data_IF_907455563155
#
_entry.id   IF_907455563155
#
_cell.length_a   1.000
_cell.length_b   1.000
_cell.length_c   1.000
_cell.angle_alpha   90.00
_cell.angle_beta   90.00
_cell.angle_gamma   90.00
#
_symmetry.space_group_name_H-M   'P 1'
#
loop_
_entity.id
_entity.type
_entity.pdbx_description
1 polymer ?
#
# COMPACT_ATOMS: atom_id res chain seq x y z
N UNK A 1 17.57 -11.53 -21.75
CA UNK A 1 15.93 -12.16 -21.78
C UNK A 1 15.41 -11.00 -21.44
N UNK A 2 14.34 -10.68 -21.84
CA UNK A 2 12.74 -9.59 -21.78
C UNK A 2 11.87 -10.61 -21.22
N UNK A 3 11.59 -10.43 -19.82
CA UNK A 3 10.68 -11.18 -19.20
C UNK A 3 9.26 -10.43 -19.49
N UNK A 4 8.54 -11.38 -20.33
CA UNK A 4 7.19 -10.91 -20.78
C UNK A 4 6.14 -10.52 -19.52
N UNK A 5 5.59 -10.00 -18.97
CA UNK A 5 4.26 -10.05 -17.89
C UNK A 5 3.50 -10.06 -18.00
N UNK A 6 2.40 -10.91 -18.59
CA UNK A 6 1.11 -11.64 -18.53
C UNK A 6 0.10 -11.15 -17.24
N UNK A 7 -1.48 -10.32 -17.28
CA UNK A 7 -2.04 -10.17 -16.82
C UNK A 7 -2.80 -11.97 -15.94
N UNK A 8 -2.91 -11.95 -15.24
CA UNK A 8 -3.68 -13.34 -14.89
C UNK A 8 -4.97 -12.75 -13.94
N UNK A 9 -5.89 -13.44 -13.87
CA UNK A 9 -7.20 -13.04 -13.84
C UNK A 9 -7.13 -12.63 -12.14
N UNK A 10 -6.61 -13.63 -11.69
CA UNK A 10 -6.65 -13.89 -10.24
C UNK A 10 -5.42 -12.90 -9.01
N UNK A 11 -4.38 -12.52 -10.22
CA UNK A 11 -3.49 -11.01 -10.05
C UNK A 11 -4.40 -9.93 -9.85
N UNK A 12 -5.05 -9.78 -10.76
CA UNK A 12 -5.87 -8.86 -10.88
C UNK A 12 -6.84 -8.76 -9.79
N UNK A 13 -7.37 -9.78 -9.89
CA UNK A 13 -8.71 -9.42 -8.60
C UNK A 13 -8.24 -9.52 -7.19
N UNK A 14 -6.93 -9.58 -6.88
CA UNK A 14 -6.36 -10.12 -5.38
C UNK A 14 -6.11 -8.26 -5.67
N UNK A 15 -5.42 -7.61 -6.51
CA UNK A 15 -5.00 -5.95 -6.62
C UNK A 15 -6.93 -5.50 -6.59
N UNK A 16 -7.52 -5.43 -7.31
CA UNK A 16 -8.86 -5.04 -6.95
C UNK A 16 -9.22 -5.04 -5.70
N UNK A 17 -9.27 -6.37 -4.85
CA UNK A 17 -9.61 -6.22 -3.75
C UNK A 17 -9.03 -5.38 -2.19
N UNK A 18 -8.04 -4.85 -2.29
CA UNK A 18 -7.17 -4.28 -1.88
C UNK A 18 -7.84 -2.93 -2.55
N UNK A 19 -7.76 -2.48 -3.52
CA UNK A 19 -7.95 -1.00 -3.83
C UNK A 19 -9.04 -0.77 -3.83
N UNK A 20 -10.31 -1.73 -3.98
CA UNK A 20 -11.67 -1.35 -3.85
C UNK A 20 -12.14 -1.14 -2.63
N UNK A 21 -10.86 -1.78 -1.44
CA UNK A 21 -11.60 -1.38 -0.28
C UNK A 21 -11.78 0.61 0.22
N UNK A 22 -10.44 1.30 -0.33
CA UNK A 22 -10.56 2.47 -0.52
C UNK A 22 -11.69 3.35 -1.60
N UNK A 23 -12.59 2.48 -2.20
CA UNK A 23 -13.72 3.11 -3.04
C UNK A 23 -14.19 4.46 -2.75
N UNK A 24 -14.09 5.53 -3.28
CA UNK A 24 -14.94 6.79 -2.79
C UNK A 24 -13.54 7.65 -2.08
N UNK A 25 -12.35 7.54 -2.09
CA UNK A 25 -11.31 8.32 -1.48
C UNK A 25 -11.02 9.35 -2.54
N UNK A 26 -10.53 10.53 -2.47
CA UNK A 26 -10.66 11.28 -3.25
C UNK A 26 -9.15 11.35 -3.35
N UNK A 27 -8.55 11.29 -5.11
CA UNK A 27 -7.33 11.27 -5.59
C UNK A 27 -7.01 13.31 -5.56
N UNK A 28 -6.17 12.70 -3.71
CA UNK A 28 -5.35 14.84 -4.07
C UNK A 28 -4.26 14.04 -4.13
N UNK A 29 -3.63 14.88 -5.70
CA UNK A 29 -2.24 14.82 -6.34
C UNK A 29 -1.66 15.97 -5.59
N UNK A 30 -0.49 15.74 -4.93
CA UNK A 30 0.31 16.34 -4.25
C UNK A 30 1.19 17.40 -5.30
N UNK A 31 0.34 18.20 -5.37
CA UNK A 31 1.03 19.29 -6.56
C UNK A 31 2.30 19.51 -6.01
N UNK A 32 3.19 18.90 -6.81
CA UNK A 32 4.76 19.14 -6.94
C UNK A 32 4.63 20.97 -6.78
N UNK A 33 4.56 21.93 -5.84
CA UNK A 33 4.98 22.69 -6.52
C UNK A 33 6.59 22.76 -6.78
N UNK A 34 6.93 22.41 -7.60
CA UNK A 34 8.27 22.83 -7.89
C UNK A 34 8.78 24.03 -7.26
N UNK A 35 9.81 24.03 -6.55
CA UNK A 35 10.26 25.04 -5.68
C UNK A 35 10.94 25.38 -7.11
N UNK A 36 10.65 26.41 -7.45
CA UNK A 36 10.89 27.13 -8.31
C UNK A 36 11.30 28.11 -7.69
N UNK A 37 12.72 28.58 -7.58
CA UNK A 37 13.68 29.74 -6.97
C UNK A 37 12.48 31.12 -7.03
N UNK A 38 11.36 31.34 -6.41
CA UNK A 38 11.06 32.75 -6.51
C UNK A 38 10.96 32.87 -5.20
N UNK A 39 11.28 34.09 -4.67
CA UNK A 39 11.61 34.66 -3.89
C UNK A 39 10.31 35.28 -3.34
N UNK A 40 8.71 35.26 -3.13
CA UNK A 40 8.21 36.20 -2.94
C UNK A 40 6.46 35.46 -2.31
N UNK A 41 6.48 34.39 -2.00
CA UNK A 41 5.20 34.13 -1.21
C UNK A 41 5.61 33.26 0.33
N UNK A 42 4.94 33.90 1.05
CA UNK A 42 5.34 33.08 2.60
C UNK A 42 4.59 31.76 2.58
N UNK A 43 5.03 30.97 1.89
CA UNK A 43 4.62 29.25 2.37
C UNK A 43 4.59 29.01 3.41
N UNK A 44 3.46 28.48 4.33
CA UNK A 44 3.42 28.33 5.78
C UNK A 44 4.38 27.24 5.52
N UNK A 45 4.59 26.50 7.06
CA UNK A 45 5.41 25.63 7.08
C UNK A 45 4.58 24.10 6.71
N UNK A 46 3.12 24.28 7.21
CA UNK A 46 2.29 23.18 7.17
C UNK A 46 1.78 22.68 5.33
N UNK A 47 1.96 23.91 5.01
CA UNK A 47 1.56 23.11 3.39
C UNK A 47 2.58 22.79 2.61
N UNK A 48 3.94 22.81 3.17
CA UNK A 48 4.91 22.37 2.94
C UNK A 48 4.97 20.43 3.23
N UNK A 49 4.73 20.53 4.48
CA UNK A 49 5.02 18.94 5.02
C UNK A 49 3.80 18.24 4.46
N UNK A 50 2.60 19.15 3.70
CA UNK A 50 1.54 18.06 2.79
C UNK A 50 1.88 17.82 1.92
N UNK A 51 2.38 18.37 1.03
CA UNK A 51 3.06 18.13 -0.28
C UNK A 51 4.22 16.88 -0.19
N UNK A 52 4.76 16.59 0.76
CA UNK A 52 5.99 15.41 1.25
C UNK A 52 4.83 14.10 2.25
N UNK A 53 4.12 14.20 2.52
CA UNK A 53 3.20 12.87 3.19
C UNK A 53 2.13 12.42 2.24
N UNK A 54 1.87 11.21 2.71
CA UNK A 54 0.23 10.59 1.70
C UNK A 54 -0.78 10.94 2.06
N UNK A 55 -1.86 11.47 1.33
CA UNK A 55 -3.03 11.91 1.93
C UNK A 55 -3.63 11.12 2.70
N UNK A 56 -4.19 11.99 3.75
CA UNK A 56 -5.32 10.94 4.58
C UNK A 56 -6.23 10.27 4.36
N UNK A 57 -6.75 8.81 4.71
CA UNK A 57 -7.89 8.03 4.31
C UNK A 57 -8.78 9.39 4.46
N UNK A 58 -9.70 9.92 3.72
CA UNK A 58 -11.22 10.88 4.25
C UNK A 58 -12.00 10.09 4.59
N UNK A 59 -12.36 8.86 3.94
CA UNK A 59 -13.29 8.22 4.35
C UNK A 59 -13.75 7.83 5.53
N UNK A 60 -15.10 8.02 6.12
CA UNK A 60 -15.33 7.74 6.96
C UNK A 60 -15.38 6.17 7.42
N UNK A 61 -15.59 5.95 8.92
CA UNK A 61 -15.37 4.24 9.49
C UNK A 61 -16.33 3.18 8.76
N UNK A 62 -17.99 3.96 8.38
CA UNK A 62 -18.87 3.06 8.26
C UNK A 62 -18.33 3.06 6.78
N UNK A 63 -18.78 3.88 5.92
CA UNK A 63 -17.96 4.04 4.40
C UNK A 63 -16.83 2.85 4.10
N UNK A 64 -15.48 2.94 4.85
CA UNK A 64 -14.56 1.98 4.58
C UNK A 64 -14.96 0.56 5.39
N UNK A 65 -16.00 0.60 6.50
CA UNK A 65 -16.52 -1.04 6.54
C UNK A 65 -17.50 -1.75 5.24
N UNK A 66 -18.12 -0.49 4.48
CA UNK A 66 -18.98 -1.04 3.89
C UNK A 66 -18.02 -1.14 2.56
N UNK A 67 -17.11 -0.72 1.89
CA UNK A 67 -16.16 -1.51 0.98
C UNK A 67 -15.66 -2.30 1.33
N UNK A 68 -15.27 -3.18 2.61
CA UNK A 68 -15.35 -4.31 3.03
C UNK A 68 -15.54 -5.46 3.19
N UNK A 69 -17.12 -4.98 3.37
CA UNK A 69 -17.87 -5.88 3.18
C UNK A 69 -18.30 -6.68 2.04
N UNK A 70 -18.15 -5.29 1.23
CA UNK A 70 -18.87 -5.37 -0.44
C UNK A 70 -17.72 -6.78 -1.09
N UNK A 71 -16.66 -6.27 -0.78
CA UNK A 71 -14.79 -7.19 -1.24
C UNK A 71 -15.25 -8.63 -0.70
N UNK A 72 -15.55 -8.77 0.70
CA UNK A 72 -15.62 -9.89 1.20
C UNK A 72 -17.06 -10.69 0.63
N UNK A 73 -18.34 -10.25 0.42
CA UNK A 73 -19.45 -10.17 0.23
C UNK A 73 -18.70 -11.47 -1.79
N UNK A 74 -18.06 -10.33 -2.52
CA UNK A 74 -17.55 -10.84 -3.45
C UNK A 74 -16.79 -11.85 -3.57
N UNK A 75 -15.98 -11.84 -2.54
CA UNK A 75 -15.21 -13.15 -2.44
C UNK A 75 -16.05 -14.42 -1.85
N UNK A 76 -16.82 -14.83 -1.51
CA UNK A 76 -17.34 -15.37 -0.36
C UNK A 76 -17.10 -15.63 0.91
N UNK A 77 -16.44 -14.23 1.52
CA UNK A 77 -15.91 -14.44 2.54
C UNK A 77 -17.08 -14.31 3.80
N UNK A 78 -16.79 -14.21 5.44
CA UNK A 78 -17.45 -13.76 6.53
C UNK A 78 -17.05 -12.03 6.46
N UNK A 79 -18.50 -11.77 6.34
CA UNK A 79 -18.32 -10.67 6.74
C UNK A 79 -18.16 -9.92 8.13
N UNK A 80 -17.01 -8.81 7.95
CA UNK A 80 -16.70 -8.04 9.33
C UNK A 80 -17.55 -7.50 9.91
N UNK A 81 -17.48 -7.17 11.47
CA UNK A 81 -18.64 -6.52 12.21
C UNK A 81 -17.89 -5.22 12.34
N UNK A 82 -16.96 -4.78 12.26
CA UNK A 82 -16.10 -3.45 12.57
C UNK A 82 -15.11 -3.62 12.13
N UNK A 83 -14.32 -2.62 11.67
CA UNK A 83 -12.26 -2.34 11.31
C UNK A 83 -11.49 -3.01 12.96
N UNK A 84 -11.81 -2.93 14.00
CA UNK A 84 -11.29 -3.26 15.57
C UNK A 84 -11.44 -4.52 15.37
N UNK A 85 -12.41 -5.63 14.88
CA UNK A 85 -12.37 -7.06 14.80
C UNK A 85 -11.29 -7.98 14.16
N UNK A 86 -10.47 -8.33 15.30
CA UNK A 86 -9.34 -9.50 14.63
C UNK A 86 -9.38 -10.40 15.17
N UNK A 87 -9.53 -11.73 14.07
CA UNK A 87 -10.03 -13.07 14.45
C UNK A 87 -9.02 -13.68 13.48
N UNK A 88 -8.36 -15.14 14.27
CA UNK A 88 -7.52 -15.99 13.44
C UNK A 88 -8.27 -17.28 13.39
N UNK A 89 -8.08 -18.09 11.91
CA UNK A 89 -8.70 -19.16 11.34
C UNK A 89 -7.72 -19.85 12.02
N UNK A 90 -8.19 -21.07 12.89
CA UNK A 90 -8.14 -22.23 12.93
C UNK A 90 -7.60 -23.45 11.85
N UNK A 91 -6.74 -24.38 11.90
CA UNK A 91 -6.89 -25.54 11.35
C UNK A 91 -7.84 -26.12 10.44
N UNK A 92 -9.26 -25.82 11.09
CA UNK A 92 -10.07 -26.52 11.35
C UNK A 92 -11.50 -25.57 10.16
N UNK A 93 -10.63 -24.23 9.63
CA UNK A 93 -11.34 -22.75 9.51
C UNK A 93 -12.00 -22.03 10.25
N UNK A 94 -12.14 -22.77 11.68
CA UNK A 94 -13.36 -21.54 12.49
C UNK A 94 -12.67 -20.23 12.94
N UNK A 95 -12.97 -19.21 12.51
CA UNK A 95 -12.45 -17.85 13.34
C UNK A 95 -12.57 -18.05 15.10
N UNK A 96 -11.15 -17.78 15.66
CA UNK A 96 -11.08 -17.46 17.01
C UNK A 96 -11.12 -16.31 17.10
N UNK A 97 -11.59 -15.00 18.48
CA UNK A 97 -10.66 -14.39 18.71
C UNK A 97 -9.33 -14.28 19.49
N UNK A 98 -8.53 -12.75 18.70
CA UNK A 98 -6.92 -12.82 19.02
C UNK A 98 -6.92 -12.38 20.28
N UNK A 99 -5.79 -12.79 20.96
CA UNK A 99 -5.71 -12.22 22.07
C UNK A 99 -5.30 -10.89 22.50
N UNK A 100 -5.44 -10.18 23.61
CA UNK A 100 -5.86 -8.63 23.93
C UNK A 100 -4.61 -7.66 23.14
N UNK A 101 -3.46 -8.45 24.00
CA UNK A 101 -2.45 -7.53 23.66
C UNK A 101 -2.12 -7.32 22.44
N UNK A 102 -2.37 -8.47 21.16
CA UNK A 102 -2.35 -8.26 19.66
C UNK A 102 -3.61 -7.54 18.77
N UNK A 103 -4.48 -6.87 20.04
CA UNK A 103 -5.14 -6.21 19.52
C UNK A 103 -4.97 -5.04 19.64
N UNK A 104 -4.09 -4.40 20.78
CA UNK A 104 -3.82 -3.45 21.43
C UNK A 104 -3.00 -2.71 20.45
N UNK A 105 -2.04 -3.82 20.03
CA UNK A 105 -0.50 -3.31 19.36
C UNK A 105 -1.11 -3.52 17.96
N UNK A 106 -1.60 -3.70 17.56
CA UNK A 106 -2.22 -4.00 16.11
C UNK A 106 -3.27 -2.52 15.45
N UNK A 107 -4.46 -1.95 16.66
CA UNK A 107 -4.92 -0.60 17.07
C UNK A 107 -3.65 0.24 17.03
N UNK A 108 -2.78 0.58 17.99
CA UNK A 108 -1.42 0.68 18.06
C UNK A 108 -0.60 1.29 16.36
N UNK A 109 -0.86 0.45 15.62
CA UNK A 109 -0.05 0.38 14.41
C UNK A 109 -1.05 1.21 13.34
N UNK A 110 -1.85 0.76 13.35
CA UNK A 110 -2.86 1.13 12.15
C UNK A 110 -4.41 1.45 12.86
N UNK A 111 -5.35 2.06 11.93
CA UNK A 111 -6.67 2.05 11.76
C UNK A 111 -7.14 1.17 10.95
N UNK A 112 -6.22 0.66 10.08
CA UNK A 112 -6.85 0.24 9.01
C UNK A 112 -6.02 -1.59 8.63
N UNK A 113 -6.42 -2.34 8.68
CA UNK A 113 -5.72 -3.85 8.05
C UNK A 113 -6.51 -4.69 7.75
N UNK A 114 -5.69 -4.83 6.74
CA UNK A 114 -6.33 -5.67 5.37
C UNK A 114 -5.00 -6.74 5.25
N UNK A 115 -6.29 -8.05 5.54
CA UNK A 115 -5.05 -9.43 4.80
C UNK A 115 -5.82 -10.38 3.60
N UNK A 116 -4.80 -10.23 2.80
CA UNK A 116 -4.81 -10.90 1.00
C UNK A 116 -3.70 -12.14 1.70
N UNK A 117 -4.92 -13.34 1.30
CA UNK A 117 -4.15 -14.91 1.38
C UNK A 117 -4.24 -15.14 -0.23
N UNK A 118 -2.98 -15.53 0.03
CA UNK A 118 -2.41 -16.19 -1.59
C UNK A 118 -1.91 -17.22 -1.36
N UNK A 119 -1.82 -18.13 -2.56
CA UNK A 119 -0.90 -19.62 -2.36
C UNK A 119 0.16 -19.49 -2.74
N UNK A 120 1.20 -20.07 -2.60
CA UNK A 120 2.61 -20.35 -2.94
C UNK A 120 2.80 -20.16 -3.92
N UNK A 121 3.48 -19.64 -4.78
CA UNK A 121 3.96 -19.29 -6.51
C UNK A 121 2.96 -18.30 -7.18
N UNK A 122 1.73 -17.73 -6.79
CA UNK A 122 0.64 -17.03 -7.67
C UNK A 122 1.15 -15.52 -7.73
N UNK A 123 2.42 -15.05 -7.25
CA UNK A 123 2.70 -14.01 -7.70
C UNK A 123 2.57 -13.13 -6.51
N UNK A 124 2.37 -13.68 -5.78
CA UNK A 124 1.88 -12.53 -3.72
C UNK A 124 3.30 -11.07 -4.46
N UNK A 125 4.29 -11.04 -4.47
CA UNK A 125 5.23 -9.89 -4.94
C UNK A 125 4.75 -9.18 -6.23
N UNK A 126 4.59 -9.83 -7.12
CA UNK A 126 3.95 -8.71 -8.21
C UNK A 126 2.35 -8.26 -8.14
N UNK A 127 1.41 -9.05 -7.32
CA UNK A 127 0.42 -8.63 -6.54
C UNK A 127 0.58 -7.07 -6.02
N UNK A 128 1.05 -7.55 -4.88
CA UNK A 128 1.14 -5.85 -4.16
C UNK A 128 2.34 -4.68 -4.59
N UNK A 129 3.23 -4.95 -5.13
CA UNK A 129 3.70 -3.83 -5.91
C UNK A 129 2.93 -3.69 -7.33
N UNK A 130 2.08 -4.41 -7.82
CA UNK A 130 0.79 -3.82 -8.86
C UNK A 130 -0.25 -2.96 -7.88
N UNK A 131 -0.75 -3.37 -6.93
CA UNK A 131 -1.67 -2.84 -5.95
C UNK A 131 -1.14 -1.03 -5.46
N UNK A 132 0.32 -0.65 -5.73
CA UNK A 132 0.96 0.11 -5.03
C UNK A 132 0.67 1.51 -5.70
N UNK A 133 0.83 0.72 -7.49
CA UNK A 133 0.75 1.17 -8.65
C UNK A 133 -1.20 2.00 -8.88
N UNK A 134 -2.00 0.67 -8.63
CA UNK A 134 -3.46 1.46 -8.53
C UNK A 134 -2.93 2.47 -7.89
N UNK A 135 -2.84 2.17 -6.39
CA UNK A 135 -2.97 2.87 -4.89
C UNK A 135 -2.83 4.09 -5.58
N UNK A 136 -1.58 4.68 -6.55
CA UNK A 136 -1.06 5.77 -6.47
C UNK A 136 -1.81 6.64 -7.69
N UNK A 137 -2.01 5.55 -8.66
CA UNK A 137 -3.51 6.04 -10.10
C UNK A 137 -4.68 6.57 -9.77
N UNK A 138 -4.99 5.72 -8.28
CA UNK A 138 -6.62 5.73 -7.85
C UNK A 138 -6.99 7.33 -7.11
N UNK A 139 -5.71 7.14 -6.26
CA UNK A 139 -5.58 7.67 -4.83
C UNK A 139 -4.89 8.95 -4.84
N UNK A 140 -3.55 8.63 -5.65
CA UNK A 140 -2.46 9.76 -5.12
C UNK A 140 -0.91 9.44 -4.10
N UNK A 141 -1.40 7.89 -3.40
CA UNK A 141 -0.51 7.79 -2.48
C UNK A 141 0.71 7.34 -3.42
N UNK A 142 1.61 7.84 -2.69
CA UNK A 142 3.09 7.67 -3.34
C UNK A 142 4.14 7.05 -2.56
N UNK A 143 4.41 7.34 -1.38
CA UNK A 143 5.26 7.05 -0.50
C UNK A 143 4.18 5.45 0.19
N UNK A 144 5.21 4.12 -0.11
CA UNK A 144 5.00 3.11 0.45
C UNK A 144 6.32 2.35 1.17
N UNK A 145 5.79 1.34 2.65
CA UNK A 145 7.15 0.78 2.94
C UNK A 145 6.87 -0.50 2.62
N UNK A 146 8.01 -1.52 3.22
CA UNK A 146 7.15 -2.94 2.47
C UNK A 146 8.35 -3.28 3.49
N UNK A 147 7.55 -4.29 4.49
CA UNK A 147 8.36 -4.61 5.71
C UNK A 147 8.57 -6.43 5.28
N UNK A 148 9.80 -7.06 5.45
CA UNK A 148 9.92 -8.61 5.06
C UNK A 148 10.41 -8.89 6.45
N UNK A 149 10.47 -10.13 6.68
CA UNK A 149 10.73 -11.16 7.76
C UNK A 149 12.49 -11.75 7.49
N UNK A 150 13.13 -11.50 6.61
CA UNK A 150 14.26 -12.25 6.62
C UNK A 150 15.03 -11.08 5.63
N UNK A 151 16.42 -11.77 5.80
CA UNK A 151 17.18 -10.60 4.60
C UNK A 151 16.84 -11.32 2.93
N UNK A 152 16.85 -12.72 3.20
CA UNK A 152 16.99 -13.72 1.65
C UNK A 152 15.36 -12.78 1.45
N UNK A 153 14.72 -12.83 1.84
CA UNK A 153 13.09 -12.33 1.11
C UNK A 153 13.11 -10.73 0.51
N UNK A 154 14.16 -9.90 1.43
CA UNK A 154 14.13 -8.35 0.79
C UNK A 154 15.22 -8.36 -0.14
N UNK A 155 15.81 -9.33 -0.45
CA UNK A 155 16.85 -9.11 -1.78
C UNK A 155 15.62 -9.64 -3.04
N UNK A 156 14.97 -10.76 -2.52
CA UNK A 156 13.91 -11.17 -3.75
C UNK A 156 13.02 -9.86 -3.89
N UNK A 157 12.65 -9.71 -2.91
CA UNK A 157 12.02 -8.05 -3.00
C UNK A 157 12.36 -6.95 -4.56
N UNK A 158 13.92 -6.80 -3.44
CA UNK A 158 14.29 -5.59 -4.58
C UNK A 158 14.45 -6.33 -6.03
N UNK A 159 14.52 -7.13 -6.34
CA UNK A 159 14.90 -7.91 -7.51
C UNK A 159 13.76 -7.90 -8.03
N UNK A 160 13.01 -8.04 -7.77
CA UNK A 160 11.37 -7.84 -8.23
C UNK A 160 10.96 -6.86 -8.56
N UNK A 161 11.55 -5.67 -8.09
CA UNK A 161 11.24 -4.71 -7.87
C UNK A 161 11.71 -3.51 -9.21
N UNK A 162 13.01 -3.87 -9.40
CA UNK A 162 13.91 -3.94 -10.45
C UNK A 162 13.32 -4.55 -11.80
N UNK A 163 13.22 -5.80 -12.10
CA UNK A 163 12.78 -6.24 -12.95
C UNK A 163 11.74 -6.21 -13.55
N UNK A 164 10.54 -5.57 -12.63
CA UNK A 164 9.20 -4.96 -13.02
C UNK A 164 8.80 -3.71 -13.59
N UNK A 165 10.07 -2.86 -13.44
CA UNK A 165 10.81 -1.61 -13.64
C UNK A 165 9.87 -1.16 -14.63
N UNK A 166 10.55 -1.71 -15.91
CA UNK A 166 10.38 -1.29 -17.40
C UNK A 166 8.55 -1.67 -17.19
N UNK A 167 8.47 -2.93 -17.34
CA UNK A 167 6.53 -3.22 -17.12
C UNK A 167 5.56 -2.20 -16.76
N UNK A 168 5.92 -1.70 -15.34
CA UNK A 168 5.30 -1.00 -14.51
C UNK A 168 5.60 0.61 -15.08
N UNK A 169 6.87 1.34 -15.52
CA UNK A 169 6.70 2.29 -16.15
C UNK A 169 5.95 2.47 -17.62
N UNK A 170 6.18 1.43 -18.25
CA UNK A 170 4.82 1.21 -19.72
C UNK A 170 3.87 1.65 -19.15
N UNK A 171 3.09 0.92 -18.12
CA UNK A 171 2.12 0.83 -18.13
C UNK A 171 1.33 1.91 -17.25
N UNK A 172 2.02 2.56 -16.62
CA UNK A 172 1.55 3.68 -15.69
C UNK A 172 2.37 4.66 -16.26
N UNK A 173 3.22 4.54 -16.75
CA UNK A 173 3.65 6.27 -17.23
C UNK A 173 4.65 6.77 -16.25
N UNK A 174 5.19 5.84 -15.40
CA UNK A 174 5.74 6.77 -14.18
C UNK A 174 6.55 5.22 -13.31
N UNK A 175 7.93 5.59 -13.08
CA UNK A 175 9.11 5.07 -12.27
C UNK A 175 8.64 4.85 -11.19
N UNK A 176 8.49 3.83 -10.26
CA UNK A 176 9.01 4.18 -8.52
C UNK A 176 10.08 3.79 -8.26
N UNK A 177 10.65 4.66 -7.74
CA UNK A 177 11.87 4.67 -6.70
C UNK A 177 12.28 3.68 -5.12
N UNK A 178 12.97 3.47 -4.71
CA UNK A 178 12.89 2.31 -4.51
C UNK A 178 14.26 1.86 -4.08
N UNK A 179 14.59 1.81 -2.56
CA UNK A 179 15.52 1.63 -2.07
C UNK A 179 15.54 0.69 -0.46
N UNK A 180 16.56 0.05 -0.13
CA UNK A 180 16.58 -1.11 1.34
C UNK A 180 17.02 -0.08 1.93
N UNK A 181 16.38 0.01 3.67
CA UNK A 181 16.59 0.73 4.50
C UNK A 181 18.00 0.20 5.48
N UNK A 182 18.78 1.24 5.44
CA UNK A 182 20.43 0.78 5.75
C UNK A 182 20.50 1.51 7.09
N UNK A 183 20.76 1.40 8.46
CA UNK A 183 20.76 1.72 9.55
C UNK A 183 22.14 2.79 9.68
N UNK A 184 23.24 2.57 8.57
CA UNK A 184 24.10 3.22 8.23
C UNK A 184 24.82 4.37 7.38
N UNK A 185 23.02 4.28 6.73
CA UNK A 185 22.72 4.83 5.41
C UNK A 185 21.32 5.92 6.01
N UNK A 186 21.10 6.66 6.39
CA UNK A 186 20.15 7.54 7.09
C UNK A 186 19.49 8.21 6.11
N UNK A 187 20.51 9.22 4.98
CA UNK A 187 20.06 9.97 4.19
C UNK A 187 19.02 9.82 3.17
N UNK A 188 19.36 8.58 3.05
CA UNK A 188 18.05 7.69 1.81
C UNK A 188 16.32 7.68 2.37
N UNK A 189 16.45 7.68 3.85
CA UNK A 189 15.37 7.69 4.77
C UNK A 189 15.06 9.04 4.94
N UNK A 190 16.14 9.85 5.01
CA UNK A 190 15.61 11.79 5.39
C UNK A 190 15.04 12.05 3.73
N UNK A 191 15.22 11.73 2.76
CA UNK A 191 15.25 11.92 1.56
C UNK A 191 14.16 11.75 1.41
N UNK A 192 13.75 10.01 1.77
CA UNK A 192 12.26 9.67 1.35
C UNK A 192 11.36 10.08 2.05
N UNK A 193 11.60 11.27 3.38
CA UNK A 193 10.86 11.44 4.45
C UNK A 193 10.57 12.88 3.79
N UNK A 194 10.83 13.99 2.59
CA UNK A 194 11.13 15.08 2.39
C UNK A 194 10.99 15.05 0.61
N UNK A 195 10.69 14.32 0.20
CA UNK A 195 10.32 14.35 -0.92
C UNK A 195 8.92 14.40 -1.55
N UNK A 196 8.33 14.46 -2.36
CA UNK A 196 6.69 13.97 -2.83
C UNK A 196 7.00 12.90 -3.69
N UNK A 197 7.83 12.06 -3.67
CA UNK A 197 6.88 10.68 -4.18
C UNK A 197 8.03 10.85 -5.57
#
# INVERSE_FOLDING_TARGET
MKIKFKDQPYQIDAVNSVVDCFAGQLKILSLSSHIGTSPSKQTSATDLEEGFKNPNITLSEENLLENIKKVQHRQNLPLSKSLVDFSILNEKGKCRPVRPDYKRDALAASRVHLDIEMETGTGKTYCYIKTIFEMHNRYGWSKFIVIVPSIAIREGVYKSLEITAEHFSLRYGNKARFFIYNSRRLHELEDFSTDAG
#
